data_IF_826448360681
#
_entry.id   IF_826448360681
#
_cell.length_a   1.000
_cell.length_b   1.000
_cell.length_c   1.000
_cell.angle_alpha   90.00
_cell.angle_beta   90.00
_cell.angle_gamma   90.00
#
_symmetry.space_group_name_H-M   'P 1'
#
loop_
_entity.id
_entity.type
_entity.pdbx_description
1 polymer ?
#
# COMPACT_ATOMS: atom_id res chain seq x y z
N UNK A 1 -37.03 -11.70 17.86
CA UNK A 1 -37.01 -10.68 18.72
C UNK A 1 -35.60 -9.85 18.40
N UNK A 2 -35.46 -9.35 17.71
CA UNK A 2 -33.86 -8.52 17.50
C UNK A 2 -34.73 -6.77 17.92
N UNK A 3 -34.09 -6.34 19.23
CA UNK A 3 -33.92 -5.47 19.04
C UNK A 3 -33.02 -4.37 18.27
N UNK A 4 -34.02 -3.33 17.43
CA UNK A 4 -33.52 -2.33 16.80
C UNK A 4 -32.99 -1.17 17.61
N UNK A 5 -32.30 -1.11 18.08
CA UNK A 5 -31.52 0.06 19.25
C UNK A 5 -31.48 0.88 18.18
N UNK A 6 -32.21 2.18 18.29
CA UNK A 6 -32.41 3.38 17.18
C UNK A 6 -31.20 4.40 18.08
N UNK A 7 -30.41 4.39 17.48
CA UNK A 7 -29.45 5.47 17.50
C UNK A 7 -30.17 7.08 17.68
N UNK A 8 -29.50 7.70 18.80
CA UNK A 8 -30.08 9.08 19.10
C UNK A 8 -29.32 10.14 18.16
N UNK A 9 -30.32 11.35 17.76
CA UNK A 9 -29.39 11.81 17.03
C UNK A 9 -28.48 12.53 17.34
N UNK A 10 -28.31 12.95 18.63
CA UNK A 10 -26.80 12.68 19.80
C UNK A 10 -25.88 12.09 19.05
N UNK A 11 -26.08 10.63 19.48
CA UNK A 11 -25.09 10.09 19.12
C UNK A 11 -24.07 9.72 17.83
N UNK A 12 -25.40 10.45 16.47
CA UNK A 12 -24.80 10.39 15.57
C UNK A 12 -23.85 11.57 14.90
N UNK A 13 -24.41 13.16 15.44
CA UNK A 13 -23.92 14.13 15.75
C UNK A 13 -22.17 13.83 15.90
N UNK A 14 -22.20 13.54 17.28
CA UNK A 14 -20.70 12.77 18.08
C UNK A 14 -20.12 11.94 17.06
N UNK A 15 -20.23 11.00 16.27
CA UNK A 15 -19.86 9.99 15.50
C UNK A 15 -19.58 10.63 14.22
N UNK A 16 -20.17 11.59 13.82
CA UNK A 16 -19.88 12.61 12.56
C UNK A 16 -18.44 13.64 12.86
N UNK A 17 -18.60 13.77 13.94
CA UNK A 17 -17.81 14.95 14.30
C UNK A 17 -16.31 13.90 14.60
N UNK A 18 -16.20 12.81 14.88
CA UNK A 18 -15.61 12.31 15.35
C UNK A 18 -14.84 11.48 13.93
N UNK A 19 -15.34 10.99 13.27
CA UNK A 19 -15.03 10.74 11.79
C UNK A 19 -15.05 11.92 10.83
N UNK A 20 -15.07 12.99 11.09
CA UNK A 20 -14.85 14.54 10.50
C UNK A 20 -12.93 14.80 11.10
N UNK A 21 -12.85 14.64 12.29
CA UNK A 21 -11.87 14.87 13.12
C UNK A 21 -10.52 13.92 12.47
N UNK A 22 -11.17 12.17 12.27
CA UNK A 22 -10.26 11.62 11.78
C UNK A 22 -9.52 11.72 10.33
N UNK A 23 -10.72 12.03 9.66
CA UNK A 23 -10.69 11.73 8.56
C UNK A 23 -9.59 13.83 8.50
N UNK A 24 -9.64 14.72 8.70
CA UNK A 24 -8.87 15.91 9.03
C UNK A 24 -7.29 15.56 9.31
N UNK A 25 -7.75 14.77 10.25
CA UNK A 25 -5.68 14.32 10.97
C UNK A 25 -5.00 13.25 9.73
N UNK A 26 -6.29 12.72 8.87
CA UNK A 26 -5.91 11.68 7.66
C UNK A 26 -5.11 12.35 6.68
N UNK A 27 -5.78 13.72 6.07
CA UNK A 27 -5.48 14.57 5.13
C UNK A 27 -4.29 15.02 5.57
N UNK A 28 -4.15 15.37 6.53
CA UNK A 28 -3.00 16.53 6.98
C UNK A 28 -1.59 15.71 6.85
N UNK A 29 -2.15 14.13 7.56
CA UNK A 29 -0.97 13.54 7.57
C UNK A 29 -0.41 12.89 6.10
N UNK A 30 -1.33 12.67 5.00
CA UNK A 30 -1.24 12.66 3.58
C UNK A 30 -0.72 13.55 3.08
N UNK A 31 -0.77 15.11 3.63
CA UNK A 31 0.07 16.05 2.93
C UNK A 31 1.64 16.21 3.42
N UNK A 32 1.84 15.74 4.83
CA UNK A 32 3.09 15.65 5.12
C UNK A 32 3.48 14.47 4.39
N UNK A 33 3.41 13.24 4.57
CA UNK A 33 4.14 12.17 3.43
C UNK A 33 3.95 12.81 1.82
N UNK A 34 3.67 13.59 1.32
CA UNK A 34 3.69 13.58 0.17
C UNK A 34 4.52 15.14 0.12
N UNK A 35 4.29 15.76 0.95
CA UNK A 35 5.62 16.85 0.85
C UNK A 35 6.57 16.04 1.44
N UNK A 36 6.92 15.06 2.27
CA UNK A 36 8.11 14.67 2.67
C UNK A 36 8.70 13.38 1.71
N UNK A 37 8.01 13.05 0.71
CA UNK A 37 8.45 12.12 -0.85
C UNK A 37 9.02 12.81 -1.26
N UNK A 38 8.21 14.04 -2.10
CA UNK A 38 8.71 15.16 -3.03
C UNK A 38 10.13 15.78 -2.78
N UNK A 39 10.56 16.09 -0.88
CA UNK A 39 12.30 16.82 -0.68
C UNK A 39 13.12 15.10 -0.76
N UNK A 40 12.52 14.36 0.07
CA UNK A 40 13.66 12.63 -0.05
C UNK A 40 13.64 11.97 -1.46
N UNK A 41 12.98 11.67 -2.16
CA UNK A 41 12.94 11.05 -3.62
C UNK A 41 14.35 11.89 -4.47
N UNK A 42 14.46 13.27 -4.67
CA UNK A 42 15.65 13.52 -5.34
C UNK A 42 16.96 13.33 -4.46
N UNK A 43 17.06 13.46 -3.05
CA UNK A 43 18.07 13.65 -2.35
C UNK A 43 19.00 12.67 -2.81
N UNK A 44 20.21 13.22 -3.04
CA UNK A 44 21.14 12.49 -3.63
C UNK A 44 22.46 11.36 -2.75
N UNK A 45 22.09 11.71 -1.22
CA UNK A 45 22.26 10.68 -0.47
C UNK A 45 21.47 9.53 0.16
N UNK A 46 22.24 8.56 0.62
CA UNK A 46 21.78 7.61 1.77
C UNK A 46 20.49 8.82 2.99
N UNK A 47 19.61 8.10 2.74
CA UNK A 47 18.73 8.77 3.72
C UNK A 47 18.81 7.95 4.96
N UNK A 48 18.51 6.36 4.49
CA UNK A 48 18.55 5.69 5.61
C UNK A 48 19.29 4.36 5.08
N UNK A 49 20.26 4.10 6.73
CA UNK A 49 21.16 3.27 6.53
C UNK A 49 20.86 1.82 5.44
N UNK A 50 19.54 1.16 5.62
CA UNK A 50 19.65 0.37 4.37
C UNK A 50 19.49 0.30 3.11
N UNK A 51 19.21 1.94 2.67
CA UNK A 51 18.89 1.90 1.44
C UNK A 51 20.40 1.63 0.00
N UNK A 52 21.41 1.87 0.86
CA UNK A 52 22.88 1.29 0.09
C UNK A 52 22.53 -0.15 -0.15
N UNK A 53 21.81 -0.67 1.25
CA UNK A 53 22.28 -2.72 0.86
C UNK A 53 21.25 -2.91 -0.19
N UNK A 54 19.97 -2.12 -0.24
CA UNK A 54 18.76 -2.48 -1.32
C UNK A 54 19.37 -1.94 -2.34
N UNK A 55 20.46 -0.91 -3.18
CA UNK A 55 20.86 -0.56 -3.95
C UNK A 55 21.70 -1.06 -4.51
N UNK A 56 22.90 -1.66 -3.77
CA UNK A 56 23.75 -2.20 -3.93
C UNK A 56 23.58 -3.81 -4.71
N UNK A 57 22.34 -4.06 -3.76
CA UNK A 57 21.51 -5.28 -3.85
C UNK A 57 21.27 -5.75 -6.30
N UNK A 58 20.48 -4.26 -6.19
CA UNK A 58 20.10 -3.78 -7.33
C UNK A 58 21.44 -4.32 -8.68
N UNK A 59 22.75 -3.23 -7.72
CA UNK A 59 24.29 -3.47 -8.51
C UNK A 59 24.15 -4.54 -9.05
N UNK A 60 24.47 -5.47 -8.42
CA UNK A 60 24.78 -6.88 -7.92
C UNK A 60 24.05 -7.56 -9.25
N UNK A 61 22.76 -7.28 -9.43
CA UNK A 61 22.06 -8.07 -10.12
C UNK A 61 22.24 -7.19 -11.44
N UNK A 62 22.52 -6.38 -11.71
CA UNK A 62 22.92 -5.24 -12.99
C UNK A 62 24.00 -6.07 -13.72
N UNK A 63 25.04 -6.48 -12.65
CA UNK A 63 25.90 -7.04 -13.20
C UNK A 63 25.99 -8.74 -13.45
N UNK A 64 25.15 -9.00 -13.49
CA UNK A 64 24.64 -10.62 -13.14
C UNK A 64 25.56 -11.14 -12.10
N UNK A 65 25.99 -10.39 -11.04
CA UNK A 65 26.44 -11.29 -9.90
C UNK A 65 25.09 -11.76 -9.02
N UNK A 66 25.42 -12.59 -8.15
CA UNK A 66 24.39 -13.36 -7.13
C UNK A 66 24.68 -12.31 -5.75
N UNK A 67 23.20 -12.30 -5.30
CA UNK A 67 23.67 -11.07 -3.98
C UNK A 67 22.62 -12.41 -2.85
N UNK A 68 22.36 -13.25 -3.19
CA UNK A 68 22.01 -14.80 -2.76
C UNK A 68 22.57 -15.78 -2.67
N UNK A 69 24.03 -15.50 -2.82
CA UNK A 69 25.11 -16.79 -2.91
C UNK A 69 25.62 -17.15 -1.78
N UNK A 70 26.61 -18.28 -1.25
CA UNK A 70 27.41 -18.35 -0.22
C UNK A 70 28.10 -17.11 0.25
N UNK A 71 27.70 -16.73 1.29
CA UNK A 71 28.78 -15.69 1.93
C UNK A 71 29.61 -16.17 2.57
N UNK A 72 30.48 -17.51 2.51
CA UNK A 72 31.17 -18.18 3.29
C UNK A 72 32.94 -17.95 2.55
N UNK A 73 33.11 -16.63 1.60
CA UNK A 73 33.90 -16.49 1.04
C UNK A 73 33.79 -15.13 0.99
N UNK A 74 34.98 -14.32 1.08
CA UNK A 74 35.44 -12.75 0.53
C UNK A 74 34.18 -12.91 -0.48
N UNK A 75 33.57 -11.81 -0.56
CA UNK A 75 33.16 -10.54 -0.12
C UNK A 75 32.30 -10.47 1.58
N UNK A 76 31.91 -11.91 1.80
CA UNK A 76 31.15 -12.21 2.52
C UNK A 76 29.91 -11.29 2.75
N UNK A 77 29.08 -11.09 1.41
CA UNK A 77 27.86 -10.49 1.56
C UNK A 77 26.32 -11.27 1.03
N UNK A 78 25.20 -11.42 1.70
CA UNK A 78 24.54 -12.43 1.28
C UNK A 78 23.23 -11.00 1.42
N UNK A 79 22.13 -10.54 0.70
CA UNK A 79 20.96 -10.15 0.74
C UNK A 79 20.08 -11.40 1.64
N UNK A 80 19.77 -10.30 2.77
CA UNK A 80 18.69 -10.69 3.76
C UNK A 80 16.86 -10.20 3.15
N UNK A 81 16.43 -10.15 2.34
CA UNK A 81 15.19 -9.31 1.54
C UNK A 81 15.21 -10.33 0.29
N UNK A 82 13.71 -10.55 -0.20
CA UNK A 82 13.07 -11.48 -1.11
C UNK A 82 13.78 -10.34 -2.71
N UNK A 83 14.09 -11.13 -3.59
CA UNK A 83 14.60 -10.80 -4.70
C UNK A 83 13.95 -9.19 -5.66
N UNK A 84 12.48 -9.23 -5.46
CA UNK A 84 11.17 -8.88 -6.00
C UNK A 84 12.03 -7.29 -6.19
N UNK A 85 11.69 -6.31 -5.27
CA UNK A 85 12.30 -4.85 -4.94
C UNK A 85 13.64 -4.31 -5.92
N UNK A 86 14.44 -5.22 -5.84
CA UNK A 86 15.60 -5.51 -6.22
C UNK A 86 15.32 -5.88 -7.80
N UNK A 87 14.73 -6.66 -8.76
CA UNK A 87 14.47 -6.81 -9.89
C UNK A 87 14.29 -5.73 -10.08
N UNK A 88 13.33 -4.69 -9.63
CA UNK A 88 12.47 -4.06 -10.40
C UNK A 88 12.99 -2.30 -10.32
N UNK A 89 14.26 -2.79 -9.89
CA UNK A 89 15.48 -1.60 -9.61
C UNK A 89 16.29 -1.60 -10.76
N UNK A 90 16.90 -2.78 -11.11
CA UNK A 90 17.89 -3.33 -11.80
C UNK A 90 18.04 -2.64 -13.36
N UNK A 91 16.95 -2.60 -14.05
CA UNK A 91 16.51 -1.80 -15.19
C UNK A 91 16.92 -0.79 -15.03
N UNK A 92 16.32 -0.15 -13.93
CA UNK A 92 16.99 2.24 -13.74
C UNK A 92 18.47 1.88 -13.15
N UNK A 93 18.92 0.46 -12.78
CA UNK A 93 20.26 0.46 -13.05
C UNK A 93 21.50 0.95 -13.95
N UNK A 94 20.67 0.29 -14.86
CA UNK A 94 21.41 -0.08 -16.25
C UNK A 94 21.05 1.62 -16.80
N UNK A 95 19.79 2.31 -16.93
CA UNK A 95 19.77 3.36 -17.46
C UNK A 95 20.22 4.37 -16.49
N UNK A 96 20.15 5.00 -15.36
CA UNK A 96 20.35 5.49 -14.93
C UNK A 96 21.94 5.79 -13.55
N UNK A 97 22.54 4.28 -13.74
CA UNK A 97 23.95 4.31 -12.62
C UNK A 97 23.32 3.91 -11.05
N UNK A 98 23.88 3.50 -10.17
CA UNK A 98 23.25 3.32 -8.96
C UNK A 98 22.83 4.94 -8.43
N UNK A 99 21.84 4.66 -8.12
CA UNK A 99 21.02 6.28 -7.61
C UNK A 99 19.87 5.80 -7.10
N UNK A 100 19.37 6.61 -6.31
CA UNK A 100 18.63 6.28 -4.36
C UNK A 100 16.88 6.87 -5.04
N UNK A 101 17.11 7.87 -6.08
CA UNK A 101 15.49 7.88 -6.64
C UNK A 101 14.93 7.08 -7.00
N UNK A 102 15.17 6.31 -7.59
CA UNK A 102 13.72 5.17 -8.34
C UNK A 102 13.74 4.21 -7.42
N UNK A 103 14.57 3.77 -6.03
CA UNK A 103 14.12 3.07 -4.92
C UNK A 103 12.83 3.18 -4.12
N UNK A 104 13.00 4.81 -4.04
CA UNK A 104 12.23 5.81 -3.15
C UNK A 104 10.60 5.40 -4.18
N UNK A 105 11.37 6.33 -5.17
CA UNK A 105 10.08 6.26 -6.35
C UNK A 105 9.34 5.47 -6.18
N UNK A 106 10.02 3.74 -6.33
CA UNK A 106 9.38 2.76 -6.44
C UNK A 106 8.11 2.52 -5.58
N UNK A 107 8.54 2.74 -4.08
CA UNK A 107 8.18 2.75 -2.77
C UNK A 107 7.06 3.17 -3.08
N UNK A 108 7.32 4.52 -2.84
CA UNK A 108 6.22 5.40 -3.14
C UNK A 108 4.74 5.04 -4.08
N UNK A 109 4.97 5.07 -5.20
CA UNK A 109 4.68 4.37 -6.20
C UNK A 109 3.46 2.99 -5.74
N UNK A 110 4.23 2.34 -4.80
CA UNK A 110 3.50 1.00 -4.52
C UNK A 110 2.53 1.28 -3.12
N UNK A 111 2.95 2.35 -2.66
CA UNK A 111 1.83 2.76 -1.53
C UNK A 111 0.99 3.51 -2.34
N UNK A 112 1.12 4.33 -3.44
CA UNK A 112 -0.44 5.01 -3.90
C UNK A 112 -1.14 3.39 -4.69
N UNK A 113 -1.05 2.34 -5.20
CA UNK A 113 -1.06 1.18 -6.38
C UNK A 113 -1.68 0.69 -4.86
N UNK A 114 -1.08 0.71 -3.74
CA UNK A 114 -2.17 0.00 -2.20
C UNK A 114 -3.03 0.56 -2.23
N UNK A 115 -2.92 1.75 -1.87
CA UNK A 115 -4.27 2.57 -1.25
C UNK A 115 -5.29 2.85 -2.18
N UNK A 116 -5.01 2.76 -3.84
CA UNK A 116 -6.16 2.92 -4.24
C UNK A 116 -6.37 1.49 -5.05
N UNK A 117 -5.94 0.33 -4.98
CA UNK A 117 -6.28 -1.06 -4.71
C UNK A 117 -7.58 -1.58 -3.43
N UNK A 118 -7.01 -0.48 -2.52
CA UNK A 118 -8.10 -0.62 -0.97
C UNK A 118 -9.13 0.04 -1.53
N UNK A 119 -9.03 1.00 -2.20
CA UNK A 119 -10.33 2.17 -2.42
C UNK A 119 -10.84 1.51 -3.36
N UNK A 120 -10.45 0.81 -4.46
CA UNK A 120 -11.28 -0.10 -5.50
C UNK A 120 -12.18 -1.07 -4.73
N UNK A 121 -11.45 -2.05 -3.61
CA UNK A 121 -12.50 -3.31 -3.33
C UNK A 121 -12.68 -2.90 -2.43
N UNK A 122 -13.40 -1.56 -1.76
CA UNK A 122 -14.31 -0.77 -0.88
C UNK A 122 -15.29 -0.46 -1.81
N UNK A 123 -15.22 0.39 -2.96
CA UNK A 123 -16.43 0.88 -3.81
C UNK A 123 -16.77 -0.77 -4.00
N UNK A 124 -16.14 -1.55 -4.87
CA UNK A 124 -17.14 -3.07 -5.29
C UNK A 124 -17.67 -3.39 -4.44
N UNK A 125 -17.16 -3.77 -2.87
CA UNK A 125 -18.21 -4.38 -1.91
C UNK A 125 -19.46 -3.22 -1.44
N UNK A 126 -19.37 -2.25 -1.37
CA UNK A 126 -20.66 -1.06 -1.43
C UNK A 126 -21.70 -1.14 -3.19
N UNK A 127 -21.09 -1.62 -4.05
CA UNK A 127 -21.85 -1.48 -5.25
C UNK A 127 -22.68 -2.98 -4.75
N UNK A 128 -21.71 -3.99 -4.61
CA UNK A 128 -22.58 -5.51 -4.19
C UNK A 128 -23.87 -5.27 -3.44
N UNK A 129 -22.96 -4.32 -1.91
CA UNK A 129 -24.12 -4.48 -1.03
C UNK A 129 -25.91 -3.62 -1.68
N UNK A 130 -25.58 -2.22 -2.28
CA UNK A 130 -26.29 -1.90 -2.82
C UNK A 130 -27.32 -1.93 -3.78
N UNK A 131 -26.70 -3.09 -4.57
CA UNK A 131 -27.15 -4.00 -5.50
C UNK A 131 -28.29 -5.53 -4.83
N UNK A 132 -27.79 -6.00 -4.36
CA UNK A 132 -28.56 -6.41 -3.30
C UNK A 132 -29.30 -6.40 -2.56
N UNK A 133 -29.59 -4.95 -2.53
CA UNK A 133 -30.61 -4.14 -1.43
C UNK A 133 -31.86 -3.97 -2.15
N UNK A 134 -31.31 -3.50 -3.59
CA UNK A 134 -31.95 -3.14 -4.55
C UNK A 134 -32.45 -4.02 -5.61
N UNK A 135 -32.37 -5.37 -5.46
CA UNK A 135 -32.74 -6.27 -5.92
C UNK A 135 -33.39 -7.18 -4.39
N UNK A 136 -33.43 -7.19 -3.41
CA UNK A 136 -34.25 -7.35 -2.31
C UNK A 136 -35.18 -7.04 -2.30
N UNK A 137 -36.05 -6.17 -3.03
CA UNK A 137 -37.49 -5.62 -3.52
C UNK A 137 -37.93 -6.35 -4.65
N UNK A 138 -37.01 -7.63 -5.39
CA UNK A 138 -37.26 -7.89 -6.69
C UNK A 138 -37.60 -9.47 -6.64
N UNK A 139 -37.64 -10.10 -5.48
CA UNK A 139 -37.07 -11.61 -5.58
C UNK A 139 -38.02 -11.46 -3.91
N UNK A 140 -39.19 -12.28 -3.64
CA UNK A 140 -40.19 -13.01 -2.96
C UNK A 140 -39.15 -13.18 -1.59
N UNK A 141 -39.22 -12.89 -0.22
CA UNK A 141 -39.01 -13.74 0.94
C UNK A 141 -39.12 -15.55 1.13
N UNK A 142 -39.36 -15.88 0.08
CA UNK A 142 -39.75 -17.33 0.18
C UNK A 142 -39.14 -18.77 -0.25
N UNK A 143 -38.42 -17.69 -1.11
CA UNK A 143 -37.28 -19.31 -1.77
C UNK A 143 -36.09 -19.56 -1.25
N UNK A 144 -35.78 -18.98 0.03
CA UNK A 144 -34.43 -18.58 -0.02
C UNK A 144 -34.61 -20.19 1.48
N UNK A 145 -35.60 -20.03 2.26
CA UNK A 145 -36.14 -20.79 3.50
C UNK A 145 -36.43 -22.71 2.93
N UNK A 146 -36.45 -22.71 1.62
CA UNK A 146 -36.65 -23.82 1.62
C UNK A 146 -35.60 -24.87 0.92
N UNK A 147 -34.58 -24.63 0.60
CA UNK A 147 -33.31 -25.56 0.58
C UNK A 147 -32.35 -25.91 1.61
N UNK A 148 -32.83 -26.52 2.58
CA UNK A 148 -32.38 -26.40 4.31
C UNK A 148 -33.15 -27.32 4.42
#
# INVERSE_FOLDING_TARGET
>A
MTQSISETPFSRRLQQIILAVVIGILIVHTLIYVAYAAAVIPYPFDYDQGEGHELYNAVLFARGECPYCANETYPFYASNYPPVFHFLMTPFVWLFGPQYWYGRAIIFIATVITASAIAWAIQRTQQHKAAAVRCGDCASWHQIISTI
#
